data_IF_313477368787
#
_entry.id   IF_313477368787
#
_cell.length_a   1.000
_cell.length_b   1.000
_cell.length_c   1.000
_cell.angle_alpha   90.00
_cell.angle_beta   90.00
_cell.angle_gamma   90.00
#
_symmetry.space_group_name_H-M   'P 1'
#
loop_
_entity.id
_entity.type
_entity.pdbx_description
1 polymer ?
#
# COMPACT_ATOMS: atom_id res chain seq x y z
N UNK A 1 -6.35 11.94 1.78
CA UNK A 1 -4.24 11.78 1.70
C UNK A 1 -4.14 10.80 0.55
N UNK A 2 -2.78 11.06 -0.01
CA UNK A 2 -2.74 10.74 -1.19
C UNK A 2 -2.45 9.10 -1.29
N UNK A 3 -2.70 8.54 -2.02
CA UNK A 3 -2.73 6.98 -2.43
C UNK A 3 -1.38 6.22 -1.38
N UNK A 4 -0.11 7.20 -1.46
CA UNK A 4 1.14 6.23 -0.27
C UNK A 4 0.97 6.67 0.84
N UNK A 5 0.52 7.77 1.30
CA UNK A 5 -0.37 7.91 2.75
C UNK A 5 -1.14 6.93 3.41
N UNK A 6 -2.14 6.91 2.35
CA UNK A 6 -3.44 5.48 2.55
C UNK A 6 -2.89 4.52 3.03
N UNK A 7 -1.78 4.42 2.14
CA UNK A 7 -1.49 3.11 1.83
C UNK A 7 -0.32 3.02 3.41
N UNK A 8 0.63 3.37 3.31
CA UNK A 8 1.33 3.23 4.22
C UNK A 8 0.64 3.57 6.11
N UNK A 9 -0.71 4.32 5.83
CA UNK A 9 -1.42 4.26 7.12
C UNK A 9 -1.92 2.72 7.36
N UNK A 10 -2.68 1.86 6.69
CA UNK A 10 -3.46 0.94 6.24
C UNK A 10 -2.31 0.15 6.77
N UNK A 11 -1.10 -0.01 6.26
CA UNK A 11 -0.04 -1.15 6.91
C UNK A 11 0.22 -0.66 8.31
N UNK A 12 0.44 0.15 8.74
CA UNK A 12 0.33 0.54 10.21
C UNK A 12 -0.78 0.14 11.00
N UNK A 13 -1.70 0.55 10.62
CA UNK A 13 -3.18 -0.12 11.33
C UNK A 13 -3.16 -1.26 11.61
N UNK A 14 -3.28 -1.94 10.38
CA UNK A 14 -3.24 -3.59 10.54
C UNK A 14 -1.91 -4.10 10.91
N UNK A 15 -0.97 -3.65 11.30
CA UNK A 15 0.14 -4.58 11.37
C UNK A 15 0.83 -4.97 10.54
N UNK A 16 0.29 -4.75 9.20
CA UNK A 16 1.35 -5.43 8.06
C UNK A 16 2.36 -5.98 8.07
N UNK A 17 2.97 -7.23 7.84
CA UNK A 17 4.18 -7.63 7.65
C UNK A 17 4.36 -7.09 5.80
N UNK A 18 5.98 -6.16 5.71
CA UNK A 18 6.22 -5.87 4.54
C UNK A 18 6.68 -7.08 3.37
N UNK A 19 7.02 -8.06 4.38
CA UNK A 19 7.34 -9.40 3.44
C UNK A 19 6.44 -9.55 3.25
N UNK A 20 5.46 -10.09 4.21
CA UNK A 20 3.68 -10.61 3.34
C UNK A 20 3.39 -10.24 2.56
N UNK A 21 3.59 -8.76 2.07
CA UNK A 21 2.74 -8.33 1.25
C UNK A 21 3.59 -8.17 -0.04
N UNK A 22 5.18 -8.69 0.08
CA UNK A 22 5.82 -8.10 -1.14
C UNK A 22 6.02 -9.49 -2.06
N UNK A 23 5.26 -10.87 -0.99
CA UNK A 23 5.36 -12.03 -1.42
C UNK A 23 4.14 -12.55 -2.07
N UNK A 24 2.75 -11.80 -1.55
CA UNK A 24 1.84 -12.05 -2.16
C UNK A 24 1.19 -11.10 -3.22
N UNK A 25 2.08 -9.79 -3.53
CA UNK A 25 2.44 -8.91 -4.70
C UNK A 25 3.35 -8.69 -5.85
N UNK A 26 4.23 -9.52 -5.23
CA UNK A 26 5.37 -9.61 -6.65
C UNK A 26 6.60 -8.30 -6.11
N UNK A 27 5.88 -7.64 -5.54
CA UNK A 27 6.73 -6.30 -5.39
C UNK A 27 8.01 -6.22 -4.45
N UNK A 28 8.95 -6.02 -4.58
CA UNK A 28 10.19 -6.24 -3.58
C UNK A 28 9.87 -5.31 -2.05
N UNK A 29 10.49 -6.34 -1.52
CA UNK A 29 9.97 -5.20 0.43
C UNK A 29 11.10 -3.96 0.07
N UNK A 30 12.32 -3.68 -0.42
CA UNK A 30 12.81 -2.16 -0.25
C UNK A 30 11.61 -1.22 -1.43
N UNK A 31 11.33 -1.57 -2.46
CA UNK A 31 10.10 -0.72 -3.22
C UNK A 31 9.50 -0.53 -2.42
N UNK A 32 8.79 -1.41 -1.59
CA UNK A 32 7.36 -1.38 -0.86
C UNK A 32 7.90 -0.15 -0.01
N UNK A 33 8.94 -0.44 0.89
CA UNK A 33 9.25 0.34 2.16
C UNK A 33 9.86 2.23 1.39
N UNK A 34 10.44 1.87 0.68
CA UNK A 34 11.02 3.42 0.12
C UNK A 34 9.37 4.18 -0.62
N UNK A 35 8.49 3.59 -1.40
CA UNK A 35 7.33 4.04 -1.43
C UNK A 35 6.23 4.73 -0.18
N UNK A 36 6.20 3.42 0.92
CA UNK A 36 6.14 3.92 2.38
C UNK A 36 6.00 5.34 3.00
N UNK A 37 7.32 5.29 2.60
CA UNK A 37 8.73 6.48 3.16
C UNK A 37 8.82 7.73 2.33
N UNK A 38 8.43 7.81 0.98
CA UNK A 38 7.66 8.85 0.55
C UNK A 38 9.40 9.11 -0.61
N UNK A 39 10.23 8.22 -0.96
CA UNK A 39 11.42 7.99 -1.16
C UNK A 39 11.07 7.49 -3.11
N UNK A 40 10.00 6.93 -3.21
CA UNK A 40 9.91 6.90 -4.63
C UNK A 40 8.35 6.91 -4.63
N UNK A 41 7.99 6.94 -6.24
CA UNK A 41 6.59 6.69 -6.41
C UNK A 41 6.44 5.47 -7.12
N UNK A 42 5.42 4.99 -7.41
CA UNK A 42 5.21 3.61 -7.86
C UNK A 42 4.23 3.59 -9.17
N UNK A 43 4.67 2.92 -10.04
CA UNK A 43 3.80 2.47 -11.30
C UNK A 43 2.15 2.21 -10.60
N UNK A 44 1.56 2.47 -11.59
CA UNK A 44 -0.26 2.86 -11.28
C UNK A 44 -0.23 0.87 -10.97
N UNK A 45 0.12 -0.03 -12.01
CA UNK A 45 0.12 -1.39 -12.13
C UNK A 45 0.55 -1.93 -10.61
N UNK A 46 2.22 -1.04 -9.75
CA UNK A 46 2.59 -1.67 -8.74
C UNK A 46 1.87 -1.89 -7.50
N UNK A 47 1.08 -0.36 -7.32
CA UNK A 47 0.08 0.11 -6.75
C UNK A 47 -1.11 -0.98 -6.16
N UNK A 48 -1.32 -1.48 -7.69
CA UNK A 48 -2.72 -1.82 -7.51
C UNK A 48 -2.39 -3.61 -7.08
N UNK A 49 -1.20 -4.09 -7.77
CA UNK A 49 -0.67 -5.25 -6.89
C UNK A 49 -0.80 -5.12 -5.52
N UNK A 50 0.16 -4.53 -4.91
CA UNK A 50 -0.16 -4.04 -3.54
C UNK A 50 -1.65 -3.62 -2.49
N UNK A 51 -2.23 -2.96 -3.36
CA UNK A 51 -3.62 -2.80 -3.11
C UNK A 51 -4.28 -4.22 -2.98
N UNK A 52 -3.96 -4.89 -4.55
CA UNK A 52 -4.51 -6.50 -4.35
C UNK A 52 -3.87 -7.52 -3.03
N UNK A 53 -2.87 -7.33 -2.83
CA UNK A 53 -2.45 -8.38 -1.89
C UNK A 53 -2.83 -8.08 -0.25
N UNK A 54 -3.43 -6.93 0.26
CA UNK A 54 -4.10 -6.51 1.36
C UNK A 54 -5.23 -7.20 1.16
N UNK A 55 -4.96 -8.11 3.28
CA UNK A 55 -6.70 -8.54 3.74
C UNK A 55 -7.75 -7.20 3.05
N UNK A 56 -9.19 -8.50 2.92
CA UNK A 56 -10.59 -7.62 2.71
C UNK A 56 -10.43 -6.34 3.36
N UNK A 57 -10.41 -6.39 4.76
CA UNK A 57 -10.78 -5.26 5.75
C UNK A 57 -9.78 -4.33 5.58
N UNK A 58 -8.56 -4.44 5.34
CA UNK A 58 -7.18 -3.41 5.46
C UNK A 58 -7.48 -3.13 3.91
N UNK A 59 -7.74 -3.34 3.05
CA UNK A 59 -7.88 -3.25 1.62
C UNK A 59 -9.67 -1.85 1.68
N UNK A 60 -10.48 -2.24 2.26
CA UNK A 60 -11.81 -1.78 2.58
C UNK A 60 -11.16 -0.42 3.72
N UNK A 61 -10.16 -0.43 4.27
CA UNK A 61 -9.69 0.83 5.53
C UNK A 61 -9.00 1.78 4.52
N UNK A 62 -7.77 0.99 3.06
CA UNK A 62 -7.27 1.95 2.21
C UNK A 62 -8.25 2.72 1.71
N UNK A 63 -9.49 2.07 0.92
CA UNK A 63 -10.05 3.03 0.19
C UNK A 63 -10.77 4.08 1.10
N UNK A 64 -11.43 3.78 1.97
CA UNK A 64 -11.79 4.96 3.30
C UNK A 64 -10.90 6.22 3.33
N UNK A 65 -9.33 5.86 2.96
CA UNK A 65 -8.66 6.93 3.74
C UNK A 65 -8.05 7.72 2.58
N UNK A 66 -8.06 6.65 1.02
CA UNK A 66 -8.08 7.58 -0.13
C UNK A 66 -9.06 8.71 -0.18
N UNK A 67 -8.46 9.92 -0.13
CA UNK A 67 -9.76 11.07 -1.47
C UNK A 67 -9.43 11.44 -2.89
N UNK A 68 -10.60 11.00 -3.28
CA UNK A 68 -10.94 10.78 -4.54
C UNK A 68 -10.96 13.00 -4.46
N UNK A 69 -9.74 13.48 -5.33
CA UNK A 69 -9.97 14.75 -5.86
C UNK A 69 -11.39 14.74 -6.74
N UNK A 70 -12.48 15.30 -6.87
CA UNK A 70 -13.34 15.29 -7.21
C UNK A 70 -12.71 16.55 -8.54
#
# INVERSE_FOLDING_TARGET
>A
MGYREAFDETVKFFDLRAADIADKSGVGENQISRFRNGKTDLQTSSLEKLIGSLPANAKAYFYSRVMILD
#
